data_IF_870745098776
#
_entry.id   IF_870745098776
#
_cell.length_a   1.000
_cell.length_b   1.000
_cell.length_c   1.000
_cell.angle_alpha   90.00
_cell.angle_beta   90.00
_cell.angle_gamma   90.00
#
_symmetry.space_group_name_H-M   'P 1'
#
loop_
_entity.id
_entity.type
_entity.pdbx_description
1 polymer ?
#
# COMPACT_ATOMS: atom_id res chain seq x y z
N UNK A 1 -1.27 22.02 18.74
CA UNK A 1 -2.93 21.95 18.76
C UNK A 1 -3.07 20.82 17.77
N UNK A 2 -3.08 19.45 18.93
CA UNK A 2 -3.58 18.72 17.83
C UNK A 2 -4.93 18.20 17.35
N UNK A 3 -4.98 18.21 16.17
CA UNK A 3 -6.38 18.17 15.40
C UNK A 3 -6.95 16.72 15.66
N UNK A 4 -7.31 16.16 17.21
CA UNK A 4 -7.88 15.03 17.29
C UNK A 4 -9.52 15.52 16.63
N UNK A 5 -9.32 14.63 14.87
CA UNK A 5 -10.54 14.37 14.33
C UNK A 5 -11.28 14.02 15.13
N UNK A 6 -12.81 14.59 15.26
CA UNK A 6 -14.39 14.34 15.57
C UNK A 6 -14.18 12.97 14.96
N UNK A 7 -14.80 12.04 16.05
CA UNK A 7 -15.23 11.02 15.66
C UNK A 7 -15.95 11.49 14.51
N UNK A 8 -16.10 10.56 13.50
CA UNK A 8 -17.22 10.57 12.43
C UNK A 8 -18.91 9.66 12.85
N UNK A 9 -19.64 10.63 12.48
CA UNK A 9 -20.97 10.40 12.43
C UNK A 9 -21.49 9.27 12.25
N UNK A 10 -22.36 8.23 12.64
CA UNK A 10 -22.71 7.14 12.16
C UNK A 10 -23.91 7.39 11.06
N UNK A 11 -23.93 8.40 11.00
CA UNK A 11 -25.12 8.83 10.01
C UNK A 11 -24.40 9.32 8.70
N UNK A 12 -25.13 8.71 7.30
CA UNK A 12 -24.69 9.38 6.22
C UNK A 12 -24.52 10.87 5.88
N UNK A 13 -23.45 11.61 5.23
CA UNK A 13 -23.56 13.01 5.37
C UNK A 13 -23.42 13.65 3.40
N UNK A 14 -23.62 14.72 2.87
CA UNK A 14 -22.80 15.09 1.74
C UNK A 14 -21.89 15.00 1.80
N UNK A 15 -21.05 14.49 0.45
CA UNK A 15 -19.93 14.08 0.38
C UNK A 15 -19.15 12.67 0.58
N UNK A 16 -20.36 11.89 1.60
CA UNK A 16 -19.80 10.75 1.90
C UNK A 16 -19.61 9.45 0.71
N UNK A 17 -18.52 9.13 0.81
CA UNK A 17 -18.69 7.60 -0.35
C UNK A 17 -19.38 6.63 0.79
N UNK A 18 -20.50 6.52 -0.04
CA UNK A 18 -20.70 4.85 0.19
C UNK A 18 -20.61 3.51 -0.74
N UNK A 19 -20.18 2.38 -0.09
CA UNK A 19 -20.39 0.79 -0.73
C UNK A 19 -21.72 0.45 -0.54
N UNK A 20 -22.19 0.28 -1.45
CA UNK A 20 -24.08 -0.43 -1.52
C UNK A 20 -23.07 -1.80 -1.77
N UNK A 21 -23.88 -3.25 -1.01
CA UNK A 21 -23.76 -4.63 -1.45
C UNK A 21 -24.88 -5.00 -1.72
N UNK A 22 -25.17 -5.91 -2.55
CA UNK A 22 -26.28 -6.29 -3.18
C UNK A 22 -26.80 -7.73 -2.77
N UNK A 23 -27.93 -8.30 -2.67
CA UNK A 23 -27.95 -9.86 -2.06
C UNK A 23 -27.13 -10.60 -2.62
N UNK A 24 -26.45 -10.91 -4.08
CA UNK A 24 -25.17 -11.39 -4.55
C UNK A 24 -23.69 -11.10 -3.87
N UNK A 25 -23.99 -10.53 -2.96
CA UNK A 25 -22.52 -9.52 -2.66
C UNK A 25 -21.74 -8.81 -3.80
N UNK A 26 -22.68 -8.16 -4.42
CA UNK A 26 -21.66 -7.39 -5.44
C UNK A 26 -21.99 -6.09 -4.73
N UNK A 27 -20.46 -5.36 -4.81
CA UNK A 27 -20.24 -4.38 -4.54
C UNK A 27 -19.98 -3.21 -5.72
N UNK A 28 -20.99 -1.42 -5.49
CA UNK A 28 -21.49 -0.80 -5.99
C UNK A 28 -20.73 0.19 -4.79
N UNK A 29 -20.32 1.81 -5.72
CA UNK A 29 -19.64 2.19 -4.79
C UNK A 29 -20.27 4.06 -5.46
N UNK A 30 -20.98 4.99 -4.22
CA UNK A 30 -21.05 5.93 -5.14
C UNK A 30 -20.97 7.14 -3.89
N UNK A 31 -21.19 8.24 -4.36
CA UNK A 31 -20.43 9.48 -3.56
C UNK A 31 -21.69 10.00 -3.35
N UNK A 32 -22.30 10.37 -2.30
CA UNK A 32 -23.77 11.07 -1.83
C UNK A 32 -23.25 12.79 -2.27
N UNK A 33 -24.54 13.42 -2.75
CA UNK A 33 -25.09 14.77 -3.09
C UNK A 33 -26.16 14.61 -3.05
N UNK A 34 -26.87 16.43 -2.74
CA UNK A 34 -27.81 16.50 -2.72
C UNK A 34 -28.37 16.55 -4.24
N UNK A 35 -29.64 16.15 -4.35
CA UNK A 35 -30.79 15.98 -5.24
C UNK A 35 -29.83 15.38 -6.37
N UNK A 36 -29.17 14.23 -6.33
CA UNK A 36 -28.60 13.20 -7.51
C UNK A 36 -29.49 11.34 -7.22
N UNK A 37 -29.16 10.86 -8.05
CA UNK A 37 -29.38 10.09 -8.28
C UNK A 37 -28.48 9.03 -8.88
N UNK A 38 -28.28 7.91 -8.29
CA UNK A 38 -27.52 6.53 -8.83
C UNK A 38 -28.44 5.63 -9.27
N UNK A 39 -28.72 5.04 -10.50
CA UNK A 39 -29.52 4.48 -11.68
C UNK A 39 -29.08 3.06 -11.34
N UNK A 40 -29.64 1.72 -11.52
CA UNK A 40 -29.25 0.51 -11.30
C UNK A 40 -29.95 0.28 -13.20
N UNK A 41 -30.26 -1.15 -12.98
CA UNK A 41 -30.63 -2.08 -14.26
C UNK A 41 -31.78 -1.87 -14.21
N UNK A 42 -32.36 -1.98 -12.42
CA UNK A 42 -34.08 -1.74 -11.33
C UNK A 42 -34.09 -1.19 -10.91
N UNK A 43 -34.51 0.54 -11.35
CA UNK A 43 -34.56 1.87 -10.82
C UNK A 43 -33.63 2.50 -10.05
N UNK A 44 -33.57 3.52 -9.67
CA UNK A 44 -32.35 4.73 -9.52
C UNK A 44 -32.61 4.78 -7.47
N UNK A 45 -31.62 5.11 -7.04
CA UNK A 45 -31.76 5.59 -5.68
C UNK A 45 -31.05 6.87 -5.63
N UNK A 46 -32.47 7.20 -4.65
CA UNK A 46 -32.22 8.97 -4.16
C UNK A 46 -31.39 9.43 -3.26
N UNK A 47 -30.57 9.99 -3.43
CA UNK A 47 -29.38 10.25 -2.70
C UNK A 47 -29.63 11.03 -1.47
N UNK A 48 -30.96 11.95 -1.20
CA UNK A 48 -31.18 12.55 -0.45
C UNK A 48 -32.08 11.31 0.72
N UNK A 49 -32.33 10.63 0.28
CA UNK A 49 -32.67 9.32 0.92
C UNK A 49 -32.33 8.97 2.35
N UNK A 50 -30.62 8.84 1.47
CA UNK A 50 -29.89 8.04 2.40
C UNK A 50 -28.79 8.92 3.54
N UNK A 51 -29.01 10.57 2.66
CA UNK A 51 -28.19 11.36 3.23
C UNK A 51 -28.85 11.22 4.85
N UNK A 52 -28.14 10.91 6.09
CA UNK A 52 -29.14 10.91 7.42
C UNK A 52 -29.54 9.82 7.63
N UNK A 53 -29.29 8.64 7.13
CA UNK A 53 -29.50 7.46 7.49
C UNK A 53 -27.89 7.09 8.08
N UNK A 54 -28.18 5.99 8.99
CA UNK A 54 -27.15 5.70 9.73
C UNK A 54 -26.14 4.07 8.82
N UNK A 55 -25.32 4.45 9.15
CA UNK A 55 -24.16 2.91 8.40
C UNK A 55 -24.50 2.00 8.84
N UNK A 56 -25.14 0.98 7.76
CA UNK A 56 -25.48 -0.83 7.80
C UNK A 56 -26.41 -0.93 7.74
N UNK A 57 -27.45 0.40 7.12
CA UNK A 57 -29.02 0.26 7.01
C UNK A 57 -29.47 -0.44 5.60
N UNK A 58 -30.57 -0.52 5.41
CA UNK A 58 -30.98 -1.36 3.89
C UNK A 58 -31.12 -0.30 3.29
N UNK A 59 -30.77 0.16 2.42
CA UNK A 59 -31.46 1.07 0.56
C UNK A 59 -32.22 0.35 -0.30
N UNK A 60 -32.90 1.36 -0.87
CA UNK A 60 -33.61 0.33 -1.26
C UNK A 60 -34.02 1.58 -3.04
N UNK A 61 -33.89 1.15 -4.32
CA UNK A 61 -33.92 1.63 -5.24
C UNK A 61 -35.62 1.28 -5.88
N UNK A 62 -35.80 2.74 -6.29
CA UNK A 62 -37.38 2.70 -6.78
C UNK A 62 -37.90 1.72 -7.54
N UNK A 63 -37.38 0.67 -8.15
CA UNK A 63 -37.93 -0.74 -8.66
C UNK A 63 -37.54 -2.13 -7.55
N UNK A 64 -37.04 -1.45 -5.89
CA UNK A 64 -37.25 -2.49 -5.30
C UNK A 64 -36.37 -3.60 -4.83
N UNK A 65 -34.68 -3.40 -5.58
CA UNK A 65 -33.86 -3.36 -5.30
C UNK A 65 -33.57 -3.27 -3.87
N UNK A 66 -32.86 -4.22 -2.99
CA UNK A 66 -32.52 -3.53 -2.01
C UNK A 66 -31.10 -3.83 -1.60
N UNK A 67 -29.89 -2.88 -1.19
CA UNK A 67 -28.54 -3.03 -1.20
C UNK A 67 -28.20 -2.57 0.72
N UNK A 68 -27.00 -2.83 1.12
CA UNK A 68 -26.49 -2.78 2.30
C UNK A 68 -25.69 -1.71 2.00
N UNK A 69 -25.69 -0.59 3.02
CA UNK A 69 -25.23 0.50 2.46
C UNK A 69 -24.13 0.86 3.46
N UNK A 70 -22.42 0.64 3.54
CA UNK A 70 -22.00 1.21 4.52
C UNK A 70 -20.80 2.31 3.87
N UNK A 71 -19.83 3.01 4.62
CA UNK A 71 -18.58 3.54 4.28
C UNK A 71 -17.53 2.55 3.84
N UNK A 72 -16.77 3.16 2.20
CA UNK A 72 -15.84 1.94 2.39
C UNK A 72 -14.94 1.95 2.92
N UNK A 73 -14.58 0.77 3.21
CA UNK A 73 -12.94 0.16 4.01
C UNK A 73 -12.37 0.43 3.26
N UNK A 74 -11.18 0.98 3.73
CA UNK A 74 -10.05 1.22 2.85
C UNK A 74 -9.73 0.15 1.69
N UNK A 75 -9.55 -1.20 1.97
CA UNK A 75 -9.81 -2.25 1.16
C UNK A 75 -10.56 -1.73 0.05
N UNK A 76 -12.01 -1.86 0.62
CA UNK A 76 -12.64 -1.70 -0.94
C UNK A 76 -12.42 -0.22 -1.96
N UNK A 77 -12.13 0.31 -1.38
CA UNK A 77 -11.79 2.02 -1.88
C UNK A 77 -10.38 1.57 -3.06
N UNK A 78 -9.22 0.65 -2.23
CA UNK A 78 -7.92 0.32 -3.36
C UNK A 78 -8.47 -0.59 -4.07
N UNK A 79 -8.89 -1.66 -4.15
CA UNK A 79 -9.86 -2.29 -5.28
C UNK A 79 -10.37 -1.88 -6.21
N UNK A 80 -11.13 -0.32 -5.63
CA UNK A 80 -12.28 0.08 -6.55
C UNK A 80 -11.50 0.87 -7.64
N UNK A 81 -10.65 1.66 -6.69
CA UNK A 81 -9.92 2.87 -7.47
C UNK A 81 -9.34 2.47 -9.02
N UNK A 82 -9.49 4.16 -9.81
CA UNK A 82 -9.20 3.87 -10.79
C UNK A 82 -7.31 3.24 -11.18
N UNK A 83 -7.14 2.63 -12.04
CA UNK A 83 -6.02 2.21 -11.66
C UNK A 83 -4.90 2.39 -12.97
N UNK A 84 -3.67 3.02 -13.05
CA UNK A 84 -2.69 2.92 -13.85
C UNK A 84 -1.61 2.16 -13.91
N UNK A 85 -1.24 1.83 -13.14
CA UNK A 85 -0.38 0.61 -12.75
C UNK A 85 -1.24 -0.55 -11.28
N UNK A 86 -0.24 -1.84 -11.93
CA UNK A 86 -0.78 -2.38 -10.50
C UNK A 86 -0.24 -2.14 -9.10
N UNK A 87 -1.70 -2.58 -8.31
CA UNK A 87 -1.45 -1.86 -7.03
C UNK A 87 -0.84 -2.81 -6.09
N UNK A 88 -0.11 -2.18 -5.29
CA UNK A 88 0.18 -2.93 -3.81
C UNK A 88 -1.28 -3.76 -3.29
N UNK A 89 -1.47 -4.92 -3.22
CA UNK A 89 -2.76 -5.57 -2.64
C UNK A 89 -2.72 -5.44 -1.22
N UNK A 90 -4.17 -5.06 -0.54
CA UNK A 90 -4.18 -5.03 0.81
C UNK A 90 -3.13 -5.67 1.81
N UNK A 91 -3.12 -6.81 1.81
CA UNK A 91 -2.53 -7.93 2.00
C UNK A 91 -0.92 -7.44 2.24
N UNK A 92 -0.26 -6.69 1.68
CA UNK A 92 1.16 -6.52 1.19
C UNK A 92 0.90 -5.44 1.61
N UNK A 93 0.14 -4.47 1.13
CA UNK A 93 0.17 -3.04 2.31
C UNK A 93 0.22 -3.46 4.44
N UNK A 94 -0.82 -4.30 3.90
CA UNK A 94 -0.94 -4.72 5.76
C UNK A 94 0.56 -4.64 6.42
N UNK A 95 1.67 -5.93 5.95
CA UNK A 95 2.89 -6.35 6.32
C UNK A 95 3.74 -5.18 5.91
N UNK A 96 3.86 -4.12 4.95
CA UNK A 96 4.76 -3.39 4.70
C UNK A 96 4.85 -2.24 5.64
N UNK A 97 2.89 -1.88 5.79
CA UNK A 97 2.88 -1.06 7.38
C UNK A 97 3.40 -1.37 8.40
N UNK A 98 3.12 -3.14 8.68
CA UNK A 98 3.30 -4.02 10.32
C UNK A 98 5.46 -3.86 10.04
N UNK A 99 5.81 -4.62 9.18
CA UNK A 99 6.99 -4.81 8.98
C UNK A 99 8.15 -3.43 9.06
N UNK A 100 7.25 -3.03 8.44
CA UNK A 100 8.72 -1.65 8.16
C UNK A 100 8.11 -0.90 9.12
N UNK A 101 7.30 -1.08 10.22
CA UNK A 101 7.16 -0.56 11.45
C UNK A 101 6.64 0.86 11.23
N UNK A 102 5.44 1.39 9.88
CA UNK A 102 5.43 2.74 9.92
C UNK A 102 4.04 3.14 11.12
N UNK A 103 4.66 4.30 11.91
CA UNK A 103 3.97 4.76 12.70
C UNK A 103 3.84 6.32 12.69
N UNK A 104 2.78 6.80 13.50
CA UNK A 104 2.90 8.11 13.09
C UNK A 104 4.06 8.98 14.02
N UNK A 105 4.38 10.14 13.00
CA UNK A 105 5.39 11.02 12.62
C UNK A 105 6.71 10.16 12.39
N UNK A 106 6.59 8.98 11.67
CA UNK A 106 7.72 8.44 10.45
C UNK A 106 7.83 9.42 9.56
N UNK A 107 9.00 9.85 8.96
CA UNK A 107 9.17 10.17 7.62
C UNK A 107 9.29 8.97 6.79
N UNK A 108 8.59 9.23 5.58
CA UNK A 108 8.86 7.97 4.86
C UNK A 108 9.26 8.45 3.61
N UNK A 109 9.96 7.90 2.43
CA UNK A 109 10.53 7.94 1.14
C UNK A 109 9.73 6.48 0.82
N UNK A 110 8.91 6.89 -0.43
CA UNK A 110 8.30 6.05 -1.39
C UNK A 110 9.03 6.04 -2.73
N UNK A 111 9.14 5.11 -3.38
CA UNK A 111 9.44 5.08 -4.71
C UNK A 111 8.48 4.31 -5.26
N UNK A 112 7.93 4.46 -6.32
CA UNK A 112 7.00 3.44 -7.63
C UNK A 112 5.68 3.48 -6.85
N UNK A 113 5.16 4.78 -6.98
CA UNK A 113 3.94 5.89 -6.84
C UNK A 113 2.87 4.37 -6.77
N UNK A 114 2.88 4.57 -8.72
CA UNK A 114 1.74 3.53 -9.60
C UNK A 114 0.39 4.54 -9.71
N UNK A 115 -0.50 3.87 -8.80
CA UNK A 115 -2.21 4.01 -8.70
C UNK A 115 -2.37 4.69 -7.55
N UNK A 116 -1.28 4.80 -6.34
CA UNK A 116 -1.36 5.58 -4.81
C UNK A 116 -1.84 4.60 -3.70
N UNK A 117 -1.96 3.12 -4.31
CA UNK A 117 -2.89 2.09 -3.04
C UNK A 117 -1.81 2.35 -1.86
N UNK A 118 -0.48 2.19 -2.05
CA UNK A 118 0.33 1.91 -0.87
C UNK A 118 0.57 3.49 -0.23
N UNK A 119 0.49 4.53 -1.13
CA UNK A 119 0.60 5.79 -0.45
C UNK A 119 -0.42 6.35 0.42
N UNK A 120 -1.64 5.83 0.20
CA UNK A 120 -2.77 5.90 1.00
C UNK A 120 -2.80 5.20 2.47
N UNK A 121 -2.43 3.91 2.34
CA UNK A 121 -1.69 2.95 2.86
C UNK A 121 -0.62 3.78 4.64
N UNK A 122 0.49 4.29 3.63
CA UNK A 122 1.33 5.11 4.54
C UNK A 122 0.97 6.04 5.12
N UNK A 123 0.18 6.95 4.45
CA UNK A 123 -0.41 8.47 4.87
C UNK A 123 -1.03 8.26 5.86
N UNK A 124 -2.35 6.81 6.24
CA UNK A 124 -2.92 6.84 7.03
C UNK A 124 -2.28 6.49 8.47
N UNK A 125 -1.13 6.11 8.43
CA UNK A 125 -0.41 5.05 8.92
C UNK A 125 0.86 6.44 9.97
N UNK A 126 1.18 6.81 9.10
CA UNK A 126 2.21 8.17 9.13
C UNK A 126 1.88 9.30 10.50
N UNK A 127 0.49 9.58 9.81
CA UNK A 127 -0.51 9.98 10.25
C UNK A 127 -0.32 11.78 10.46
N UNK A 128 -0.49 12.49 10.91
CA UNK A 128 -0.57 13.85 10.65
C UNK A 128 0.82 14.51 11.37
N UNK A 129 1.57 14.06 11.99
CA UNK A 129 3.14 14.59 11.92
C UNK A 129 3.71 14.12 11.81
N UNK A 130 3.58 13.00 10.92
CA UNK A 130 4.93 12.05 9.78
C UNK A 130 4.17 12.57 8.45
N UNK A 131 5.37 12.20 7.55
CA UNK A 131 5.36 12.49 6.10
C UNK A 131 5.47 11.82 5.33
N UNK A 132 5.06 11.42 3.61
CA UNK A 132 5.27 10.58 2.99
C UNK A 132 5.85 11.56 1.45
N UNK A 133 6.64 11.49 1.21
CA UNK A 133 7.94 11.93 0.07
C UNK A 133 7.49 10.98 -1.14
N UNK A 134 6.46 10.89 -2.30
CA UNK A 134 6.91 10.07 -3.08
C UNK A 134 7.34 10.51 -4.53
N UNK A 135 7.98 9.10 -4.98
CA UNK A 135 8.80 9.61 -6.63
C UNK A 135 7.89 8.58 -7.48
N UNK A 136 7.66 8.75 -8.56
CA UNK A 136 6.86 8.04 -9.56
C UNK A 136 7.31 9.01 -10.93
N UNK A 137 8.53 8.00 -11.44
CA UNK A 137 8.90 8.45 -13.24
C UNK A 137 7.82 8.65 -14.02
N UNK A 138 6.49 8.04 -14.12
CA UNK A 138 5.65 8.29 -15.16
C UNK A 138 5.08 9.28 -14.56
N UNK A 139 4.61 10.76 -15.92
CA UNK A 139 3.57 11.45 -15.23
C UNK A 139 2.08 11.41 -15.08
N UNK A 140 1.88 10.30 -16.53
CA UNK A 140 0.29 9.62 -16.19
C UNK A 140 0.22 8.81 -14.91
N UNK A 141 1.22 8.26 -14.31
CA UNK A 141 1.21 7.45 -13.09
C UNK A 141 0.66 8.60 -11.63
N UNK A 142 1.61 9.57 -11.99
CA UNK A 142 2.06 10.57 -10.88
C UNK A 142 0.38 11.48 -10.96
N UNK A 143 -0.51 11.38 -11.68
CA UNK A 143 -1.70 11.68 -11.92
C UNK A 143 -2.31 11.13 -11.58
N UNK A 144 -2.70 9.88 -11.80
CA UNK A 144 -3.55 9.08 -11.10
C UNK A 144 -3.56 8.88 -9.57
N UNK A 145 -1.99 9.03 -9.25
CA UNK A 145 -1.76 8.41 -7.83
C UNK A 145 -2.52 9.91 -6.91
N UNK A 146 -2.22 10.75 -7.94
CA UNK A 146 -2.75 12.11 -7.44
C UNK A 146 -3.98 12.37 -7.05
N UNK A 147 -4.96 12.04 -7.74
CA UNK A 147 -6.28 12.00 -8.11
C UNK A 147 -6.81 10.93 -6.69
N UNK A 148 -6.37 9.61 -6.90
CA UNK A 148 -6.57 8.76 -5.99
C UNK A 148 -6.73 9.07 -4.12
N UNK A 149 -5.42 9.29 -4.01
CA UNK A 149 -5.09 9.75 -3.02
C UNK A 149 -6.02 11.06 -2.18
N UNK A 150 -6.03 12.29 -3.35
CA UNK A 150 -6.80 13.31 -3.12
C UNK A 150 -8.56 13.29 -2.99
N UNK A 151 -8.84 12.36 -3.84
CA UNK A 151 -9.54 11.63 -3.60
C UNK A 151 -9.79 11.10 -2.27
N UNK A 152 -9.42 9.80 -1.83
CA UNK A 152 -9.27 9.06 -0.99
C UNK A 152 -8.88 10.42 0.53
N UNK A 153 -8.55 11.06 0.21
CA UNK A 153 -8.52 11.90 1.46
C UNK A 153 -9.62 13.17 1.58
N UNK A 154 -10.23 13.78 0.79
CA UNK A 154 -11.16 14.56 0.33
C UNK A 154 -10.29 16.20 -0.31
N UNK A 155 -9.05 16.26 0.27
CA UNK A 155 -8.06 17.12 -0.47
C UNK A 155 -6.91 16.62 -0.39
N UNK A 156 -6.07 17.02 -1.11
CA UNK A 156 -4.67 16.75 -0.95
C UNK A 156 -4.48 16.72 0.22
N UNK A 157 -3.54 15.88 0.59
CA UNK A 157 -2.73 15.78 1.91
C UNK A 157 -1.68 16.40 2.19
N UNK A 158 -1.76 17.80 3.11
CA UNK A 158 -0.31 18.74 3.20
C UNK A 158 0.60 18.11 3.97
N UNK A 159 0.94 16.65 4.11
CA UNK A 159 2.15 15.70 4.75
C UNK A 159 2.41 15.23 3.45
N UNK A 160 2.37 15.04 1.91
CA UNK A 160 2.30 14.39 1.04
C UNK A 160 3.31 14.93 -0.26
N UNK A 161 4.05 14.49 -0.50
CA UNK A 161 4.95 14.94 -1.80
C UNK A 161 4.68 14.26 -2.93
N UNK A 162 4.83 14.85 -4.06
CA UNK A 162 4.82 13.68 -4.91
C UNK A 162 5.71 14.52 -6.21
N UNK A 163 6.79 14.01 -6.43
CA UNK A 163 7.66 14.49 -7.49
C UNK A 163 7.87 13.06 -8.47
N UNK A 164 7.73 14.24 -10.05
CA UNK A 164 7.88 13.42 -11.35
C UNK A 164 8.92 12.91 -11.72
N UNK A 165 10.24 12.10 -10.84
CA UNK A 165 11.39 12.30 -11.46
C UNK A 165 11.86 10.31 -10.81
N UNK A 166 12.92 10.05 -11.48
CA UNK A 166 13.54 9.28 -10.73
C UNK A 166 14.41 9.32 -9.36
N UNK A 167 14.05 8.73 -8.34
CA UNK A 167 14.51 8.55 -7.31
C UNK A 167 16.07 8.70 -6.84
N UNK A 168 16.39 8.09 -7.41
CA UNK A 168 17.87 7.79 -7.63
C UNK A 168 18.73 9.28 -7.74
N UNK A 169 18.20 9.61 -8.93
CA UNK A 169 18.55 10.78 -9.68
C UNK A 169 17.99 12.49 -8.98
N UNK A 170 17.36 12.77 -7.87
CA UNK A 170 16.53 14.09 -7.34
C UNK A 170 17.62 14.08 -5.88
N UNK A 171 17.94 15.27 -5.76
CA UNK A 171 18.65 15.30 -4.35
C UNK A 171 17.92 15.29 -3.14
N UNK A 172 17.98 14.41 -1.81
CA UNK A 172 17.67 14.62 -0.85
C UNK A 172 17.95 15.26 0.22
N UNK A 173 17.01 16.17 0.44
CA UNK A 173 17.51 17.17 1.99
C UNK A 173 16.82 16.58 3.24
N UNK A 174 16.34 15.72 3.23
CA UNK A 174 15.75 15.34 4.38
C UNK A 174 16.43 13.93 4.76
N UNK A 175 16.73 13.56 5.72
CA UNK A 175 16.62 12.29 6.08
C UNK A 175 15.54 11.20 6.70
N UNK A 176 15.06 10.25 6.42
CA UNK A 176 13.86 9.42 6.42
C UNK A 176 14.27 8.25 7.33
N UNK A 177 13.33 7.76 8.26
CA UNK A 177 12.76 6.84 9.29
C UNK A 177 13.23 5.40 8.20
N UNK A 178 12.28 5.91 7.08
CA UNK A 178 11.60 4.61 6.24
C UNK A 178 12.15 4.89 4.66
N UNK A 179 12.34 3.60 3.75
CA UNK A 179 12.25 3.79 2.13
C UNK A 179 11.81 2.49 1.86
N UNK A 180 10.97 2.58 1.28
CA UNK A 180 9.77 2.16 0.60
C UNK A 180 9.82 1.63 -0.91
N UNK A 181 9.89 0.80 -1.71
CA UNK A 181 10.59 0.73 -2.72
C UNK A 181 9.41 -0.04 -3.40
N UNK A 182 8.55 -0.23 -4.68
CA UNK A 182 7.75 -0.80 -5.64
C UNK A 182 7.99 -0.79 -6.99
N UNK A 183 9.14 -0.92 -7.30
CA UNK A 183 9.95 -0.54 -8.47
C UNK A 183 10.66 -1.67 -9.21
N UNK A 184 11.04 -1.62 -10.73
CA UNK A 184 11.52 -2.99 -11.25
C UNK A 184 12.72 -3.24 -10.96
N UNK A 185 13.15 -2.03 -10.24
CA UNK A 185 14.91 -2.40 -10.19
C UNK A 185 15.32 -1.63 -8.68
N UNK A 186 14.81 -2.22 -7.66
CA UNK A 186 15.19 -1.58 -6.15
C UNK A 186 16.35 -1.45 -5.93
N UNK A 187 17.32 -2.38 -6.15
CA UNK A 187 18.52 -3.02 -6.66
C UNK A 187 19.39 -1.37 -6.97
N UNK A 188 19.24 -0.67 -7.31
CA UNK A 188 19.72 0.74 -8.14
C UNK A 188 19.76 1.80 -7.49
N UNK A 189 18.97 1.67 -5.90
CA UNK A 189 18.50 2.41 -5.08
C UNK A 189 19.01 2.30 -3.67
N UNK A 190 19.72 1.28 -3.82
CA UNK A 190 20.41 0.38 -2.34
C UNK A 190 21.59 1.82 -1.88
N UNK A 191 22.41 2.18 -2.37
CA UNK A 191 23.07 3.52 -1.94
C UNK A 191 22.62 4.29 -2.00
N UNK A 192 21.76 5.29 -2.83
CA UNK A 192 20.86 6.09 -1.92
C UNK A 192 19.60 5.91 -1.20
N UNK A 193 19.54 4.79 -0.51
CA UNK A 193 18.70 4.37 0.30
C UNK A 193 19.63 4.71 1.45
N UNK A 194 20.94 4.21 1.53
CA UNK A 194 21.82 3.80 2.51
C UNK A 194 22.24 5.50 2.73
N UNK A 195 22.29 6.52 2.02
CA UNK A 195 22.52 7.87 2.39
C UNK A 195 21.35 8.48 2.98
N UNK A 196 20.41 8.47 2.33
CA UNK A 196 18.95 9.30 3.24
C UNK A 196 18.49 8.92 3.94
N UNK A 197 18.68 7.47 4.48
CA UNK A 197 18.00 6.54 5.64
C UNK A 197 18.76 7.07 7.01
N UNK A 198 18.43 7.84 8.14
CA UNK A 198 19.10 7.82 9.47
C UNK A 198 19.32 6.38 9.80
N UNK A 199 20.53 6.20 11.07
CA UNK A 199 21.24 4.93 11.58
C UNK A 199 19.70 4.20 11.90
N UNK A 200 19.34 2.93 11.63
CA UNK A 200 18.55 2.32 12.22
C UNK A 200 17.09 2.37 11.79
N UNK A 201 17.10 2.98 10.70
CA UNK A 201 15.71 3.37 9.45
C UNK A 201 15.63 1.76 8.86
N UNK A 202 14.70 2.08 8.06
CA UNK A 202 14.03 0.41 7.17
C UNK A 202 13.93 0.94 5.85
N UNK A 203 14.89 0.24 5.19
CA UNK A 203 14.80 0.01 3.63
C UNK A 203 13.69 -1.16 3.53
N UNK A 204 12.69 -1.69 2.59
CA UNK A 204 12.22 -2.23 2.29
C UNK A 204 12.09 -2.23 0.47
N UNK A 205 11.68 -3.14 0.24
CA UNK A 205 11.48 -3.19 -1.08
C UNK A 205 10.34 -4.53 -1.52
N UNK A 206 9.79 -4.39 -2.49
CA UNK A 206 8.57 -5.03 -3.10
C UNK A 206 8.60 -5.54 -4.40
N UNK A 207 8.75 -6.74 -4.55
CA UNK A 207 9.08 -7.28 -6.02
C UNK A 207 8.53 -8.40 -6.35
N UNK A 208 8.00 -8.58 -7.78
CA UNK A 208 7.48 -9.91 -8.23
C UNK A 208 8.27 -11.01 -8.47
N UNK A 209 9.35 -10.90 -8.95
CA UNK A 209 10.26 -12.71 -9.35
C UNK A 209 11.42 -12.54 -8.00
N UNK A 210 11.78 -13.99 -8.12
CA UNK A 210 12.87 -14.55 -7.43
C UNK A 210 14.13 -13.84 -8.05
N UNK A 211 14.08 -13.52 -8.78
CA UNK A 211 15.49 -13.03 -9.90
C UNK A 211 15.50 -11.23 -9.14
N UNK A 212 14.30 -10.20 -9.39
CA UNK A 212 14.09 -9.47 -8.75
C UNK A 212 14.50 -9.25 -7.07
N UNK A 213 14.20 -10.48 -6.37
CA UNK A 213 14.31 -10.47 -5.07
C UNK A 213 16.16 -10.70 -4.72
N UNK A 214 16.45 -12.08 -5.62
CA UNK A 214 17.93 -12.29 -5.20
C UNK A 214 19.05 -10.98 -5.78
N UNK A 215 18.59 -10.17 -6.53
CA UNK A 215 19.88 -8.96 -6.82
C UNK A 215 19.66 -7.89 -5.80
N UNK A 216 18.37 -8.08 -5.51
CA UNK A 216 18.14 -6.80 -4.45
C UNK A 216 18.98 -7.18 -3.25
N UNK A 217 18.93 -8.48 -3.02
CA UNK A 217 19.78 -8.91 -1.96
C UNK A 217 21.00 -8.79 -1.68
N UNK A 218 21.68 -9.11 -2.81
CA UNK A 218 23.17 -9.23 -3.02
C UNK A 218 23.11 -7.49 -2.80
N UNK A 219 22.39 -6.62 -3.91
CA UNK A 219 23.02 -5.45 -3.33
C UNK A 219 22.89 -4.62 -2.38
N UNK A 220 21.90 -5.04 -1.37
CA UNK A 220 21.89 -5.04 -0.04
C UNK A 220 23.56 -5.27 0.44
N UNK A 221 23.72 -6.42 0.61
CA UNK A 221 24.90 -7.09 1.10
C UNK A 221 25.98 -6.41 0.75
N UNK A 222 26.50 -6.28 -0.81
CA UNK A 222 27.28 -5.70 -1.33
C UNK A 222 27.73 -4.37 -0.70
N UNK A 223 26.57 -3.08 -0.30
CA UNK A 223 26.41 -2.39 -0.07
C UNK A 223 27.32 -2.05 1.32
N UNK A 224 27.39 -3.43 2.06
CA UNK A 224 27.67 -3.38 3.86
C UNK A 224 26.99 -2.35 4.42
N UNK A 225 26.22 -1.49 4.22
CA UNK A 225 25.49 -0.39 5.07
C UNK A 225 24.61 -0.99 5.60
N UNK A 226 23.74 -1.84 5.66
CA UNK A 226 22.74 -2.54 5.79
C UNK A 226 23.15 -4.16 6.36
N UNK A 227 22.04 -3.97 7.58
CA UNK A 227 21.93 -5.61 8.30
C UNK A 227 21.73 -6.54 7.05
N UNK A 228 22.03 -8.18 7.23
CA UNK A 228 21.75 -9.00 6.63
C UNK A 228 19.60 -8.88 6.35
N UNK A 229 19.61 -8.18 5.09
CA UNK A 229 18.27 -8.33 4.20
C UNK A 229 17.61 -9.94 5.08
N UNK A 230 16.50 -9.38 4.85
CA UNK A 230 15.47 -10.86 5.48
C UNK A 230 14.36 -10.44 4.30
N UNK A 231 13.79 -11.81 3.76
CA UNK A 231 13.09 -11.87 2.61
C UNK A 231 11.63 -13.28 3.62
N UNK A 232 10.53 -12.30 2.60
CA UNK A 232 9.48 -12.56 2.84
C UNK A 232 8.17 -12.93 1.69
N UNK A 233 6.90 -13.71 1.82
CA UNK A 233 5.36 -13.73 0.83
C UNK A 233 4.64 -14.23 1.88
N UNK A 234 3.76 -13.86 1.26
CA UNK A 234 1.84 -13.88 2.52
C UNK A 234 1.31 -14.92 1.14
N UNK A 235 0.34 -15.88 1.96
CA UNK A 235 -0.31 -16.22 1.39
C UNK A 235 -1.86 -16.04 2.19
N UNK A 236 -2.93 -15.65 1.24
CA UNK A 236 -4.11 -15.13 2.00
C UNK A 236 -5.12 -16.36 1.35
N UNK A 237 -5.88 -17.16 2.28
CA UNK A 237 -6.99 -17.99 1.44
C UNK A 237 -7.92 -17.83 2.58
N UNK A 238 -9.27 -17.50 1.57
CA UNK A 238 -10.71 -17.49 2.45
C UNK A 238 -11.26 -18.87 2.24
N UNK A 239 -12.16 -18.95 2.97
CA UNK A 239 -12.88 -19.80 3.67
C UNK A 239 -14.31 -19.90 3.31
N UNK A 240 -14.91 -20.55 3.06
CA UNK A 240 -16.36 -20.77 2.53
C UNK A 240 -17.07 -21.88 3.72
N UNK A 241 -18.02 -21.00 4.49
CA UNK A 241 -18.38 -21.06 5.68
C UNK A 241 -20.21 -21.00 5.63
N UNK A 242 -20.21 -22.07 5.18
CA UNK A 242 -21.93 -22.52 4.97
C UNK A 242 -22.66 -23.70 6.16
N UNK A 243 -23.34 -23.51 6.53
CA UNK A 243 -23.69 -24.66 7.49
C UNK A 243 -22.73 -25.47 7.81
N UNK A 244 -22.91 -26.75 7.61
CA UNK A 244 -21.28 -27.87 7.62
C UNK A 244 -20.30 -27.93 6.29
N UNK A 245 -20.73 -26.91 5.53
CA UNK A 245 -19.43 -27.10 4.44
C UNK A 245 -18.59 -25.71 4.86
N UNK A 246 -17.41 -26.29 5.80
CA UNK A 246 -16.37 -25.17 6.40
C UNK A 246 -15.43 -25.72 5.51
N UNK A 247 -14.89 -24.95 4.34
CA UNK A 247 -13.16 -25.69 4.14
C UNK A 247 -13.08 -24.48 3.17
N UNK A 248 -11.64 -24.71 3.10
CA UNK A 248 -10.89 -23.79 1.94
C UNK A 248 -12.10 -23.41 0.82
N UNK A 249 -11.66 -21.60 0.48
CA UNK A 249 -12.18 -21.93 -1.06
C UNK A 249 -11.26 -22.57 -2.13
N UNK A 250 -12.15 -22.48 -3.24
CA UNK A 250 -11.09 -23.70 -4.32
C UNK A 250 -10.33 -22.89 -5.36
N UNK A 251 -10.40 -21.82 -5.34
CA UNK A 251 -9.73 -20.79 -6.03
C UNK A 251 -9.46 -19.43 -4.97
N UNK A 252 -7.81 -19.44 -5.22
CA UNK A 252 -7.20 -18.28 -4.30
C UNK A 252 -5.78 -17.59 -5.07
N UNK A 253 -5.53 -16.19 -5.10
CA UNK A 253 -4.58 -15.56 -5.31
C UNK A 253 -3.44 -16.21 -5.24
N UNK A 254 -2.25 -16.81 -6.01
CA UNK A 254 -1.39 -17.60 -5.69
C UNK A 254 -0.36 -17.36 -5.58
N UNK A 255 0.16 -15.76 -5.94
CA UNK A 255 1.20 -15.03 -5.70
C UNK A 255 0.80 -13.17 -5.78
N UNK A 256 1.71 -12.48 -5.04
CA UNK A 256 1.78 -11.17 -6.01
C UNK A 256 2.79 -10.58 -5.66
N UNK A 257 3.70 -10.68 -4.67
CA UNK A 257 5.01 -10.13 -4.77
C UNK A 257 5.86 -10.76 -3.57
N UNK A 258 7.04 -10.76 -3.46
CA UNK A 258 8.19 -10.47 -2.15
C UNK A 258 8.45 -9.41 -1.85
N UNK A 259 8.02 -9.30 -0.32
CA UNK A 259 8.71 -7.90 0.51
C UNK A 259 10.63 -8.49 0.76
N UNK A 260 11.24 -7.90 0.62
CA UNK A 260 12.92 -7.90 1.28
C UNK A 260 12.95 -6.66 1.76
N UNK A 261 13.66 -6.57 3.31
CA UNK A 261 13.83 -5.58 3.98
C UNK A 261 14.65 -6.06 4.84
N UNK A 262 15.79 -4.70 5.30
CA UNK A 262 16.94 -4.89 5.75
C UNK A 262 16.99 -3.10 6.92
N UNK A 263 17.57 -3.33 7.68
CA UNK A 263 18.06 -1.86 8.74
C UNK A 263 19.67 -1.32 8.60
N UNK A 264 19.53 -0.11 8.26
CA UNK A 264 20.23 1.19 8.15
C UNK A 264 21.33 0.69 9.03
N UNK A 265 22.40 0.33 9.02
CA UNK A 265 23.51 0.39 10.45
C UNK A 265 23.82 2.08 10.18
N UNK A 266 24.69 1.96 11.28
CA UNK A 266 25.46 3.24 11.54
C UNK A 266 26.98 3.50 10.92
N UNK A 267 27.04 4.61 10.49
CA UNK A 267 28.37 4.84 9.61
C UNK A 267 29.49 4.33 9.98
N UNK A 268 30.32 3.76 9.42
CA UNK A 268 31.54 2.43 9.87
C UNK A 268 30.97 1.78 10.84
N UNK A 269 30.31 1.06 10.80
CA UNK A 269 29.62 -0.01 11.80
C UNK A 269 29.90 -1.06 10.41
N UNK A 270 30.65 -2.20 11.23
CA UNK A 270 30.71 -3.43 10.90
C UNK A 270 29.65 -4.41 11.38
N UNK A 271 28.52 -4.96 10.33
CA UNK A 271 27.77 -6.06 11.38
C UNK A 271 28.42 -7.37 11.47
N UNK A 272 28.05 -8.06 12.59
CA UNK A 272 28.49 -9.78 13.13
C UNK A 272 28.11 -10.13 11.47
N UNK A 273 29.30 -11.11 11.06
CA UNK A 273 28.93 -11.77 10.51
C UNK A 273 27.83 -12.92 10.76
N UNK A 274 26.67 -13.17 10.11
CA UNK A 274 25.47 -13.93 10.36
C UNK A 274 26.14 -15.47 9.74
N UNK A 275 26.10 -16.75 10.94
CA UNK A 275 27.16 -17.77 10.37
C UNK A 275 25.89 -18.55 9.76
N UNK A 276 25.76 -18.97 8.36
CA UNK A 276 24.97 -19.77 7.23
C UNK A 276 25.97 -20.95 7.53
N UNK A 277 25.21 -22.36 6.90
CA UNK A 277 26.55 -23.08 6.40
C UNK A 277 25.46 -23.20 4.79
N UNK A 278 26.64 -22.40 3.78
CA UNK A 278 26.06 -22.10 2.27
C UNK A 278 25.39 -23.48 1.91
N UNK A 279 24.34 -23.94 0.98
CA UNK A 279 24.29 -24.58 0.14
C UNK A 279 25.38 -25.70 -0.87
N UNK A 280 25.68 -26.29 -0.93
CA UNK A 280 26.52 -26.94 -1.89
C UNK A 280 26.08 -26.26 -3.27
N UNK A 281 27.73 -25.91 -4.01
CA UNK A 281 27.09 -24.40 -4.83
C UNK A 281 27.14 -22.94 -4.84
N UNK A 282 26.73 -22.65 -3.69
CA UNK A 282 25.91 -21.46 -3.55
C UNK A 282 27.50 -20.00 -3.69
N UNK A 283 28.10 -20.54 -3.66
CA UNK A 283 29.19 -19.38 -4.63
C UNK A 283 30.13 -20.74 -5.43
N UNK A 284 29.98 -19.89 -6.84
CA UNK A 284 30.54 -20.15 -8.13
C UNK A 284 31.90 -21.14 -7.54
N UNK A 285 31.59 -22.99 -7.94
CA UNK A 285 33.30 -23.18 -7.79
C UNK A 285 34.07 -22.06 -8.36
N UNK A 286 35.05 -22.23 -7.66
CA UNK A 286 36.38 -21.38 -8.02
C UNK A 286 37.01 -22.40 -9.41
N UNK A 287 36.94 -22.06 -10.67
CA UNK A 287 37.76 -22.86 -11.11
C UNK A 287 39.11 -22.08 -11.10
N UNK A 288 39.88 -22.54 -9.99
CA UNK A 288 41.35 -22.02 -10.12
C UNK A 288 41.68 -23.90 -9.44
N UNK A 289 41.75 -25.28 -9.74
CA UNK A 289 43.11 -25.77 -9.80
C UNK A 289 42.53 -27.14 -10.85
N UNK A 290 43.08 -26.42 -12.21
CA UNK A 290 43.83 -27.54 -13.00
C UNK A 290 44.29 -27.22 -13.86
#
# INVERSE_FOLDING_TARGET
MTSTQAPRSSLFQVGDRVQLTDAKGKLHTITLQLNQEWHTHNGWLVHNEVIGMPEGSVVETTGGLKFLAFRPLLTDYVLSMPRGATIVYPKDAALIVGMADIAPGVRVLEAGVGSGALTISLLRAVGANGSVDSFEKREEFADIARKNVTHYFGSLPSNWSLTVDAVQETKHEHKYDRVILDMLAPWECVDMASEVLQPGGVFMAYVATTTQLSVTAEAIKSSANFTEPESMESLVRGWHHEGLAVRPQHRMIGHTGFLIFARRLAPGTIAPARRRRPSKGAYGTSELES
#
